data_IF_146046936645
#
_entry.id   IF_146046936645
#
_cell.length_a   1.000
_cell.length_b   1.000
_cell.length_c   1.000
_cell.angle_alpha   90.00
_cell.angle_beta   90.00
_cell.angle_gamma   90.00
#
_symmetry.space_group_name_H-M   'P 1'
#
loop_
_entity.id
_entity.type
_entity.pdbx_description
1 polymer ?
#
# COMPACT_ATOMS: atom_id res chain seq x y z
N UNK A 1 8.30 -0.68 8.67
CA UNK A 1 8.20 1.10 8.36
C UNK A 1 6.91 1.27 7.25
N UNK A 2 6.37 2.29 7.12
CA UNK A 2 4.88 2.98 6.26
C UNK A 2 6.73 4.22 5.44
N UNK A 3 6.06 4.19 4.07
CA UNK A 3 6.92 4.85 2.92
C UNK A 3 6.75 6.02 3.05
N UNK A 4 5.62 6.94 3.70
CA UNK A 4 4.98 8.14 3.90
C UNK A 4 3.80 8.38 4.98
N UNK A 5 4.83 8.97 5.92
CA UNK A 5 4.32 9.47 7.18
C UNK A 5 5.52 10.26 8.11
N UNK A 6 5.06 10.65 9.69
CA UNK A 6 5.96 11.59 10.36
C UNK A 6 5.60 9.88 11.75
N UNK A 7 7.33 10.44 12.22
CA UNK A 7 6.75 9.41 14.00
C UNK A 7 8.47 8.95 13.71
N UNK A 8 9.13 8.24 12.70
CA UNK A 8 10.13 7.43 12.23
C UNK A 8 10.16 6.13 13.04
N UNK A 9 11.04 5.65 12.89
CA UNK A 9 10.59 4.14 13.51
C UNK A 9 10.39 3.29 14.54
N UNK A 10 9.50 2.07 14.73
CA UNK A 10 9.69 1.37 13.48
C UNK A 10 8.48 0.97 12.59
N UNK A 11 7.60 2.08 12.55
CA UNK A 11 6.24 2.33 11.74
C UNK A 11 6.68 3.36 11.10
N UNK A 12 6.74 4.57 11.47
CA UNK A 12 7.03 6.01 10.57
C UNK A 12 5.80 6.35 10.48
N UNK A 13 4.64 6.20 11.20
CA UNK A 13 3.39 6.71 11.02
C UNK A 13 2.80 7.44 12.50
N UNK A 14 1.85 8.34 12.23
CA UNK A 14 1.44 8.91 13.07
C UNK A 14 -0.35 9.22 12.66
N UNK A 15 -1.22 9.09 13.55
CA UNK A 15 -2.72 9.05 13.03
C UNK A 15 -3.00 10.63 13.01
N UNK A 16 -2.67 11.63 13.51
CA UNK A 16 -2.72 12.68 13.96
C UNK A 16 -2.05 13.82 11.95
N UNK A 17 -1.16 13.08 11.61
CA UNK A 17 -1.13 13.75 10.29
C UNK A 17 -1.29 12.64 9.32
N UNK A 18 -1.69 12.71 8.45
CA UNK A 18 -2.19 11.80 6.89
C UNK A 18 -0.80 12.60 5.97
N UNK A 19 -0.25 11.39 5.55
CA UNK A 19 0.10 11.29 4.07
C UNK A 19 0.12 12.62 3.30
N UNK A 20 1.92 13.55 3.19
CA UNK A 20 1.66 14.65 2.39
C UNK A 20 0.95 16.14 3.32
N UNK A 21 0.67 15.93 4.14
CA UNK A 21 0.14 16.84 4.96
C UNK A 21 1.12 17.60 6.02
N UNK A 22 1.19 19.08 6.13
CA UNK A 22 1.98 19.61 7.18
C UNK A 22 0.94 20.20 8.16
N UNK A 23 1.09 20.07 9.35
CA UNK A 23 0.67 20.51 10.56
C UNK A 23 1.69 21.34 11.78
N UNK A 24 1.26 21.13 12.56
CA UNK A 24 1.79 21.78 13.87
C UNK A 24 1.59 20.31 14.85
N UNK A 25 2.53 19.96 14.90
CA UNK A 25 2.46 18.89 16.44
C UNK A 25 3.38 19.51 17.47
N UNK A 26 2.96 19.04 18.54
CA UNK A 26 3.81 19.51 19.40
C UNK A 26 4.24 21.18 19.39
N UNK A 27 3.85 22.07 19.09
CA UNK A 27 4.58 23.10 18.77
C UNK A 27 5.28 23.35 17.76
N UNK A 28 5.77 22.35 16.82
CA UNK A 28 6.51 22.08 16.17
C UNK A 28 5.97 22.21 14.92
N UNK A 29 6.30 22.66 13.78
CA UNK A 29 6.15 22.60 12.12
C UNK A 29 6.76 21.11 11.56
N UNK A 30 5.94 20.04 11.18
CA UNK A 30 6.24 19.00 10.80
C UNK A 30 5.50 18.19 9.63
N UNK A 31 5.73 18.11 8.45
CA UNK A 31 5.52 17.19 7.11
C UNK A 31 5.45 16.00 7.35
N UNK A 32 4.68 14.93 7.10
CA UNK A 32 4.45 13.80 6.82
C UNK A 32 4.86 13.17 5.37
N UNK A 33 6.06 12.87 5.40
CA UNK A 33 6.70 12.41 3.93
C UNK A 33 6.99 11.46 3.09
N UNK A 34 6.82 11.28 1.89
CA UNK A 34 7.50 9.93 1.21
C UNK A 34 8.73 9.58 1.32
N UNK A 35 9.00 8.34 0.76
CA UNK A 35 9.71 7.74 0.62
C UNK A 35 10.65 8.07 -0.20
N UNK A 36 11.76 8.23 -0.68
CA UNK A 36 12.22 7.80 -2.41
C UNK A 36 12.19 6.97 -3.49
N UNK A 37 11.70 5.38 -2.75
CA UNK A 37 11.67 5.15 -3.67
C UNK A 37 10.36 3.73 -2.68
N UNK A 38 8.95 4.45 -3.43
CA UNK A 38 8.12 3.34 -2.89
C UNK A 38 8.29 1.61 -2.82
N UNK A 39 8.56 1.61 -4.06
CA UNK A 39 8.36 -0.30 -4.01
C UNK A 39 9.16 -0.80 -3.43
N UNK A 40 10.23 -0.29 -2.44
CA UNK A 40 11.08 -1.48 -1.59
C UNK A 40 9.73 -1.59 -0.06
N UNK A 41 8.86 -0.50 -0.20
CA UNK A 41 8.03 -0.84 1.25
C UNK A 41 6.81 -1.14 1.13
N UNK A 42 6.21 -2.38 1.89
CA UNK A 42 4.80 -3.17 1.40
C UNK A 42 3.78 -1.70 1.79
N UNK A 43 4.10 -1.10 2.65
CA UNK A 43 3.05 -0.10 3.50
C UNK A 43 3.43 1.05 2.96
N UNK A 44 2.46 2.12 2.50
CA UNK A 44 2.60 3.17 2.36
C UNK A 44 2.45 4.14 3.52
N UNK A 45 1.17 4.46 4.28
CA UNK A 45 1.12 5.82 5.12
C UNK A 45 0.63 5.19 6.44
N UNK A 46 0.62 3.69 6.68
CA UNK A 46 -0.21 3.11 8.05
C UNK A 46 -1.36 2.39 7.51
N UNK A 47 -2.07 2.83 6.37
CA UNK A 47 -3.40 2.12 6.29
C UNK A 47 -3.48 1.73 4.89
N UNK A 48 -2.71 2.02 3.76
CA UNK A 48 -2.73 1.36 2.30
C UNK A 48 -1.55 0.79 1.80
N UNK A 49 -1.57 -0.32 0.89
CA UNK A 49 -0.74 -0.93 0.22
C UNK A 49 0.16 0.01 -0.79
N UNK A 50 1.29 -0.13 -0.86
CA UNK A 50 2.17 0.30 -1.82
C UNK A 50 1.50 0.00 -3.01
N UNK A 51 1.89 0.61 -4.26
CA UNK A 51 1.50 -0.16 -5.70
C UNK A 51 2.22 -1.28 -6.06
N UNK A 52 3.55 -1.34 -5.87
CA UNK A 52 4.31 -2.36 -6.32
C UNK A 52 3.75 -3.65 -5.15
N UNK A 53 3.43 -3.62 -4.31
CA UNK A 53 3.01 -4.34 -3.24
C UNK A 53 1.59 -5.08 -3.67
N UNK A 54 0.20 -4.34 -4.32
CA UNK A 54 -0.78 -4.52 -4.69
C UNK A 54 -0.43 -5.46 -6.28
N UNK A 55 0.50 -4.56 -6.52
CA UNK A 55 0.96 -5.27 -7.94
C UNK A 55 1.22 -6.95 -7.57
N UNK A 56 2.12 -7.20 -7.35
CA UNK A 56 2.70 -8.32 -6.48
C UNK A 56 1.68 -9.38 -6.03
N UNK A 57 0.44 -8.51 -5.31
CA UNK A 57 -0.61 -9.28 -4.33
C UNK A 57 -1.64 -10.01 -5.95
N UNK A 58 -2.09 -9.16 -6.63
CA UNK A 58 -2.44 -8.98 -7.71
C UNK A 58 -2.27 -10.20 -8.83
N UNK A 59 -1.07 -10.40 -8.84
CA UNK A 59 -0.01 -10.83 -9.71
C UNK A 59 -0.20 -12.86 -9.31
N UNK A 60 0.02 -12.63 -7.75
CA UNK A 60 -0.51 -14.20 -6.70
C UNK A 60 -2.01 -14.70 -7.36
N UNK A 61 -2.64 -13.48 -7.01
CA UNK A 61 -3.66 -13.75 -7.30
C UNK A 61 -4.36 -14.20 -9.20
N UNK A 62 -3.72 -13.97 -9.93
CA UNK A 62 -4.00 -13.98 -11.54
C UNK A 62 -3.29 -15.60 -11.90
N UNK A 63 -2.21 -15.43 -11.04
CA UNK A 63 -1.82 -16.66 -11.15
C UNK A 63 -2.01 -18.05 -10.75
N UNK A 64 -3.19 -18.12 -10.05
CA UNK A 64 -3.59 -19.01 -9.08
C UNK A 64 -3.04 -19.54 -7.92
N UNK A 65 -1.44 -18.99 -7.79
CA UNK A 65 -0.38 -19.60 -7.13
C UNK A 65 -1.03 -19.33 -5.61
N UNK A 66 -1.25 -19.92 -4.51
CA UNK A 66 -2.00 -19.54 -3.15
C UNK A 66 -3.72 -19.20 -2.78
N UNK A 67 -4.37 -19.50 -3.93
CA UNK A 67 -5.38 -19.83 -3.96
C UNK A 67 -6.32 -20.63 -3.64
N UNK A 68 -7.09 -21.54 -2.83
CA UNK A 68 -7.51 -22.96 -3.24
C UNK A 68 -8.33 -22.79 -4.37
N UNK A 69 -8.82 -23.71 -5.03
CA UNK A 69 -9.55 -24.45 -6.37
C UNK A 69 -10.71 -23.60 -6.35
N UNK A 70 -11.30 -23.04 -5.62
CA UNK A 70 -12.73 -22.00 -5.49
C UNK A 70 -12.85 -21.03 -5.35
N UNK A 71 -11.13 -20.46 -5.07
CA UNK A 71 -11.45 -18.74 -5.00
C UNK A 71 -11.11 -18.46 -6.63
N UNK A 72 -10.30 -19.51 -7.30
CA UNK A 72 -10.37 -19.07 -9.03
C UNK A 72 -11.21 -18.71 -9.36
N UNK A 73 -12.34 -19.38 -9.16
CA UNK A 73 -13.50 -19.40 -10.18
C UNK A 73 -14.84 -18.28 -9.96
N UNK A 74 -14.25 -17.11 -8.83
CA UNK A 74 -14.98 -15.94 -8.86
C UNK A 74 -14.20 -14.53 -9.03
N UNK A 75 -13.31 -14.96 -9.44
CA UNK A 75 -12.07 -13.74 -10.28
C UNK A 75 -12.11 -13.79 -11.17
N UNK A 76 -12.07 -15.46 -12.68
CA UNK A 76 -11.90 -15.30 -13.34
C UNK A 76 -13.07 -15.15 -14.33
N UNK A 77 -14.47 -15.61 -13.40
CA UNK A 77 -15.26 -15.49 -14.26
C UNK A 77 -15.79 -14.29 -15.17
N UNK A 78 -15.87 -12.89 -13.99
CA UNK A 78 -16.06 -11.42 -14.37
C UNK A 78 -15.57 -10.89 -15.36
N UNK A 79 -14.14 -11.30 -15.96
CA UNK A 79 -13.75 -10.65 -17.11
C UNK A 79 -14.10 -11.10 -18.99
N UNK A 80 -15.03 -10.03 -18.91
CA UNK A 80 -15.50 -10.83 -20.31
C UNK A 80 -14.04 -10.01 -21.73
N UNK A 81 -13.41 -9.28 -21.23
CA UNK A 81 -11.70 -8.26 -22.04
C UNK A 81 -11.08 -9.21 -22.08
N UNK A 82 -10.81 -10.49 -22.17
CA UNK A 82 -10.02 -11.07 -23.14
C UNK A 82 -9.85 -11.34 -24.31
N UNK A 83 -9.88 -10.09 -25.04
CA UNK A 83 -9.89 -10.22 -26.84
C UNK A 83 -10.21 -8.55 -26.72
N UNK A 84 -9.41 -8.25 -27.31
CA UNK A 84 -8.88 -7.30 -28.19
C UNK A 84 -7.80 -6.38 -27.67
#
# INVERSE_FOLDING_TARGET
MACCGYGGPPLNYDKQIDCGQTKILNGTLVTARGCNDSSKYVNWDGLHYTEASNRYILAQILSGKNMGEETMSFVIKDHPYAGY
#
